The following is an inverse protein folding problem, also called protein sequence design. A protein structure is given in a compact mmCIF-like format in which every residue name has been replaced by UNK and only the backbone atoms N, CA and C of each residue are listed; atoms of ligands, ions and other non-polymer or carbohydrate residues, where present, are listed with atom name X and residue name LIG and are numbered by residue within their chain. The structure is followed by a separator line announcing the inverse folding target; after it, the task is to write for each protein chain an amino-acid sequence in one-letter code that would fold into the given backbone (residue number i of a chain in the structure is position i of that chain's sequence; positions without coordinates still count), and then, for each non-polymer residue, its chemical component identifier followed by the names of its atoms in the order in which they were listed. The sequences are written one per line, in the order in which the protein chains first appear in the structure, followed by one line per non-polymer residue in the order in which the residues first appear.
data_IF_372078396753
#
_entry.id   IF_372078396753
#
_cell.length_a   1.000
_cell.length_b   1.000
_cell.length_c   1.000
_cell.angle_alpha   90.00
_cell.angle_beta   90.00
_cell.angle_gamma   90.00
#
_symmetry.space_group_name_H-M   'P 1'
#
loop_
_entity.id
_entity.type
_entity.pdbx_description
1 polymer ?
#
# COMPACT_ATOMS: atom_id res chain seq x y z
N UNK A 1 11.53 18.56 -10.08
CA UNK A 1 10.02 18.86 -10.11
C UNK A 1 9.70 19.57 -8.31
N UNK A 2 9.44 19.25 -7.62
CA UNK A 2 9.02 19.60 -6.19
C UNK A 2 10.20 20.96 -5.80
N UNK A 3 11.23 20.92 -6.67
CA UNK A 3 12.05 21.67 -5.71
C UNK A 3 12.38 22.99 -6.79
N UNK A 4 11.57 23.03 -7.86
CA UNK A 4 12.03 24.05 -8.51
C UNK A 4 11.05 25.22 -8.66
N UNK A 5 11.73 26.22 -8.24
CA UNK A 5 11.73 27.74 -7.45
C UNK A 5 11.04 28.80 -8.47
N UNK A 6 11.60 28.49 -9.81
CA UNK A 6 10.66 28.97 -10.79
C UNK A 6 9.31 28.38 -11.02
N UNK A 7 8.62 29.41 -10.88
CA UNK A 7 6.86 29.10 -11.37
C UNK A 7 6.49 28.50 -12.65
N UNK A 8 7.02 29.63 -13.34
CA UNK A 8 6.92 28.68 -15.42
C UNK A 8 7.68 27.51 -15.19
N UNK A 9 9.12 27.30 -14.63
CA UNK A 9 9.73 25.91 -14.80
C UNK A 9 8.78 24.69 -14.09
N UNK A 10 8.44 25.18 -12.56
CA UNK A 10 7.69 24.37 -12.01
C UNK A 10 6.26 23.36 -12.77
N UNK A 11 5.66 24.87 -12.98
CA UNK A 11 4.52 24.38 -13.78
C UNK A 11 4.63 23.96 -15.68
N UNK A 12 5.66 23.74 -15.70
CA UNK A 12 5.83 22.96 -17.14
C UNK A 12 6.33 21.46 -16.93
N UNK A 13 6.87 21.32 -16.03
CA UNK A 13 7.36 20.22 -15.73
C UNK A 13 6.40 19.09 -14.68
N UNK A 14 5.48 20.08 -14.33
CA UNK A 14 4.16 19.40 -13.62
C UNK A 14 3.14 18.70 -14.81
N UNK A 15 2.97 19.50 -15.64
CA UNK A 15 2.40 18.90 -17.12
C UNK A 15 3.12 18.12 -17.54
N UNK A 16 3.97 17.97 -17.70
CA UNK A 16 4.79 16.94 -18.32
C UNK A 16 4.23 15.58 -17.93
N UNK A 17 4.84 15.97 -16.21
CA UNK A 17 4.70 14.64 -15.64
C UNK A 17 2.81 14.12 -15.13
N UNK A 18 2.39 15.28 -15.21
CA UNK A 18 0.78 14.77 -15.35
C UNK A 18 -0.12 14.04 -16.58
N UNK A 19 0.84 14.43 -17.39
CA UNK A 19 0.34 13.87 -19.04
C UNK A 19 0.70 12.14 -19.21
N UNK A 20 2.15 12.07 -19.03
CA UNK A 20 2.73 10.83 -18.74
C UNK A 20 2.13 9.97 -17.64
N UNK A 21 1.69 10.28 -16.60
CA UNK A 21 1.01 9.61 -15.49
C UNK A 21 -0.41 9.38 -15.70
N UNK A 22 -1.28 10.09 -17.03
CA UNK A 22 -2.51 10.17 -17.09
C UNK A 22 -2.92 9.39 -16.88
N UNK A 23 -2.84 8.37 -16.79
CA UNK A 23 -3.65 6.79 -16.95
C UNK A 23 -3.83 5.91 -15.34
N UNK A 24 -3.59 7.47 -14.34
CA UNK A 24 -3.73 6.65 -12.76
C UNK A 24 -5.04 8.20 -12.57
N UNK A 25 -6.09 8.00 -13.34
CA UNK A 25 -6.94 9.49 -13.06
C UNK A 25 -7.19 9.93 -11.60
N UNK A 26 -7.64 8.71 -10.59
CA UNK A 26 -7.85 9.15 -9.57
C UNK A 26 -6.49 10.00 -8.58
N UNK A 27 -5.29 9.45 -8.92
CA UNK A 27 -3.87 9.91 -8.34
C UNK A 27 -4.21 11.66 -8.81
N UNK A 28 -4.01 12.01 -10.11
CA UNK A 28 -3.53 13.23 -10.72
C UNK A 28 -5.01 13.80 -10.23
N UNK A 29 -6.03 13.69 -10.01
CA UNK A 29 -6.91 14.11 -9.30
C UNK A 29 -7.03 14.65 -8.23
N UNK A 30 -6.73 14.02 -6.82
CA UNK A 30 -6.64 14.01 -5.93
C UNK A 30 -5.07 15.02 -5.69
N UNK A 31 -4.01 14.73 -6.29
CA UNK A 31 -3.35 15.77 -6.48
C UNK A 31 -3.18 16.81 -6.85
N UNK A 32 -4.42 17.21 -7.98
CA UNK A 32 -4.25 18.59 -8.17
C UNK A 32 -5.27 19.16 -6.94
N UNK A 33 -6.39 18.38 -7.13
CA UNK A 33 -7.03 19.29 -5.70
C UNK A 33 -6.86 19.33 -4.62
N UNK A 34 -5.50 18.71 -3.93
CA UNK A 34 -5.07 19.31 -2.56
C UNK A 34 -3.98 19.50 -2.37
N UNK A 35 -2.83 18.94 -3.20
CA UNK A 35 -1.40 19.60 -3.28
C UNK A 35 -1.23 21.14 -4.35
N UNK A 36 -1.85 20.74 -5.16
CA UNK A 36 -1.26 22.26 -6.45
C UNK A 36 -2.30 23.31 -6.79
N UNK A 37 -3.75 22.99 -6.30
CA UNK A 37 -4.54 24.01 -6.33
C UNK A 37 -4.24 25.30 -5.50
N UNK A 38 -4.85 26.72 -5.13
CA UNK A 38 -4.33 27.90 -5.01
C UNK A 38 -3.11 27.75 -3.95
N UNK A 39 -1.97 27.87 -4.63
CA UNK A 39 -0.88 27.96 -4.84
C UNK A 39 -0.29 27.13 -3.39
N UNK A 40 -0.90 26.23 -2.67
CA UNK A 40 -0.63 25.32 -2.20
C UNK A 40 1.12 24.39 -2.15
N UNK A 41 1.04 24.45 -3.31
CA UNK A 41 2.29 23.80 -3.62
C UNK A 41 3.52 24.48 -3.39
N UNK A 42 3.43 25.93 -3.39
CA UNK A 42 4.21 27.36 -2.34
C UNK A 42 4.34 26.96 -1.05
N UNK A 43 3.03 25.98 -0.46
CA UNK A 43 3.20 26.12 1.48
C UNK A 43 3.56 24.82 1.74
N UNK A 44 3.79 23.73 0.82
CA UNK A 44 4.27 22.29 1.36
C UNK A 44 5.38 22.00 0.77
N UNK A 45 5.74 22.45 -0.04
CA UNK A 45 7.08 22.75 -0.77
C UNK A 45 8.16 23.57 0.30
N UNK A 46 7.78 24.44 1.19
CA UNK A 46 8.44 25.82 1.46
C UNK A 46 8.78 24.78 2.91
N UNK A 47 7.77 23.40 3.62
CA UNK A 47 8.64 22.90 4.40
C UNK A 47 9.87 22.09 4.20
N UNK A 48 10.49 22.34 3.33
CA UNK A 48 11.81 21.65 2.89
C UNK A 48 12.91 23.16 2.65
N UNK A 49 13.52 23.00 3.55
CA UNK A 49 15.02 23.73 3.70
C UNK A 49 16.28 22.76 3.65
N UNK A 50 17.11 23.19 2.29
CA UNK A 50 18.35 22.61 1.77
C UNK A 50 19.84 22.29 2.60
N UNK A 51 19.11 22.64 3.73
CA UNK A 51 20.47 23.11 4.89
C UNK A 51 20.32 23.04 6.01
N UNK A 52 19.13 22.43 7.04
CA UNK A 52 18.76 22.31 8.17
C UNK A 52 18.19 20.75 8.43
N UNK A 53 17.59 19.97 7.17
CA UNK A 53 17.04 19.02 7.89
C UNK A 53 17.33 18.10 6.95
N UNK A 54 18.26 17.91 6.49
CA UNK A 54 18.32 16.67 5.42
C UNK A 54 17.68 15.16 5.84
N UNK A 55 17.38 15.08 7.36
CA UNK A 55 16.66 13.80 7.75
C UNK A 55 15.40 14.20 7.49
N UNK A 56 14.59 15.43 7.25
CA UNK A 56 13.25 15.26 6.90
C UNK A 56 12.55 15.12 5.73
N UNK A 57 13.93 14.69 4.71
CA UNK A 57 13.81 14.32 3.44
C UNK A 57 13.67 13.09 3.47
N UNK A 58 13.70 12.49 4.06
CA UNK A 58 12.95 10.79 3.74
C UNK A 58 11.82 10.41 4.79
N UNK A 59 10.52 10.54 3.76
CA UNK A 59 9.40 9.83 4.01
C UNK A 59 9.81 8.57 5.09
N UNK A 60 11.23 7.55 4.37
CA UNK A 60 11.34 6.96 6.15
C UNK A 60 11.60 7.26 7.12
N UNK A 61 11.51 8.24 7.74
CA UNK A 61 11.04 8.65 9.04
C UNK A 61 9.58 8.32 9.22
N UNK A 62 8.40 9.14 8.61
CA UNK A 62 7.41 8.60 9.12
C UNK A 62 6.68 7.62 8.33
N UNK A 63 7.41 6.86 7.19
CA UNK A 63 7.01 5.44 6.73
C UNK A 63 7.54 4.51 8.19
N UNK A 64 8.70 4.67 8.74
CA UNK A 64 9.06 3.72 9.64
C UNK A 64 8.17 3.52 10.89
N UNK A 65 8.41 4.62 11.37
CA UNK A 65 7.08 5.19 12.37
C UNK A 65 5.54 4.08 12.01
N UNK A 66 5.27 4.78 11.02
CA UNK A 66 3.41 4.24 10.45
C UNK A 66 3.64 2.66 10.55
N UNK A 67 4.75 2.53 9.66
CA UNK A 67 5.01 0.50 9.92
C UNK A 67 5.11 -0.22 10.92
N UNK A 68 5.98 0.70 11.83
CA UNK A 68 5.89 -0.11 13.31
C UNK A 68 4.44 0.19 13.80
N UNK A 69 4.16 1.09 13.44
CA UNK A 69 2.54 1.28 14.32
C UNK A 69 1.33 0.18 13.92
N UNK A 70 1.72 -0.22 12.55
CA UNK A 70 0.81 -1.15 11.49
C UNK A 70 1.04 -2.03 12.40
N UNK A 71 2.46 -2.75 12.20
CA UNK A 71 3.11 -3.96 12.25
C UNK A 71 2.30 -4.39 13.84
N UNK A 72 2.40 -3.28 14.72
CA UNK A 72 1.96 -3.56 16.53
C UNK A 72 0.23 -3.69 16.31
N UNK A 73 -0.15 -3.10 15.67
CA UNK A 73 -1.75 -3.18 15.61
C UNK A 73 -2.39 -4.40 15.17
N UNK A 74 -1.61 -4.34 14.25
CA UNK A 74 -1.97 -6.08 13.17
C UNK A 74 -1.85 -7.46 13.79
N UNK A 75 -0.86 -7.30 14.79
CA UNK A 75 -0.34 -8.10 15.99
C UNK A 75 -1.32 -8.41 17.19
N UNK A 76 -1.56 -6.84 17.64
CA UNK A 76 -2.93 -7.06 18.36
C UNK A 76 -3.86 -7.59 18.05
N UNK A 77 -4.72 -7.26 17.02
CA UNK A 77 -5.73 -7.72 16.11
C UNK A 77 -5.61 -9.09 15.60
N UNK A 78 -4.39 -9.59 15.14
CA UNK A 78 -4.03 -11.10 15.41
C UNK A 78 -4.28 -11.87 16.88
N UNK A 79 -3.54 -11.13 17.84
CA UNK A 79 -3.52 -11.77 19.14
C UNK A 79 -5.26 -11.79 19.62
N UNK A 80 -6.40 -10.86 19.16
CA UNK A 80 -7.58 -10.92 19.97
C UNK A 80 -8.38 -11.73 19.06
N UNK A 81 -7.91 -12.50 17.92
CA UNK A 81 -9.19 -13.65 17.53
C UNK A 81 -8.82 -14.89 18.16
N UNK A 82 -9.86 -14.77 18.83
CA UNK A 82 -9.54 -16.27 19.42
C UNK A 82 -9.71 -17.79 18.98
N UNK A 83 -8.92 -18.57 19.82
CA UNK A 83 -8.25 -19.74 19.27
C UNK A 83 -9.81 -20.31 18.17
N UNK A 84 -10.95 -20.22 18.27
CA UNK A 84 -11.84 -20.75 17.61
C UNK A 84 -12.30 -20.80 15.89
N UNK A 85 -12.20 -19.20 16.36
CA UNK A 85 -12.27 -18.55 15.27
C UNK A 85 -10.91 -18.50 13.88
N UNK A 86 -9.31 -18.86 14.77
CA UNK A 86 -8.77 -19.13 13.31
C UNK A 86 -8.65 -20.47 13.21
N UNK A 87 -9.25 -21.38 13.83
CA UNK A 87 -9.79 -22.83 12.31
C UNK A 87 -10.79 -22.32 12.07
N UNK A 88 -11.58 -21.60 11.56
CA UNK A 88 -12.53 -20.82 10.66
C UNK A 88 -12.10 -19.94 10.12
N UNK A 89 -10.91 -19.59 9.71
CA UNK A 89 -10.00 -18.74 8.78
C UNK A 89 -9.74 -19.43 7.26
N UNK A 90 -9.33 -20.77 7.82
CA UNK A 90 -8.86 -21.61 6.74
C UNK A 90 -10.15 -22.20 6.30
N UNK A 91 -10.65 -22.20 5.11
CA UNK A 91 -11.53 -23.03 4.61
C UNK A 91 -10.93 -24.14 3.87
N UNK A 92 -11.05 -25.48 3.98
CA UNK A 92 -10.57 -26.57 3.64
C UNK A 92 -9.57 -26.10 1.88
N UNK A 93 -8.72 -27.04 2.46
CA UNK A 93 -8.04 -27.46 1.23
C UNK A 93 -8.41 -27.77 -0.67
N UNK A 94 -8.61 -27.06 -1.22
CA UNK A 94 -9.67 -27.51 -2.62
C UNK A 94 -8.30 -27.67 -3.49
N UNK A 95 -8.15 -28.64 -4.71
CA UNK A 95 -7.41 -29.25 -5.69
C UNK A 95 -7.25 -27.89 -7.15
N UNK A 96 -6.59 -27.48 -7.43
CA UNK A 96 -7.32 -26.76 -8.64
C UNK A 96 -7.20 -28.04 -9.93
N UNK A 97 -7.68 -27.02 -11.11
CA UNK A 97 -7.20 -28.53 -12.28
C UNK A 97 -5.63 -28.27 -12.59
N UNK A 98 -4.48 -27.95 -12.09
CA UNK A 98 -3.06 -27.91 -12.24
C UNK A 98 -2.44 -29.08 -11.02
N UNK A 99 -3.66 -29.75 -10.08
CA UNK A 99 -2.54 -30.35 -9.45
C UNK A 99 -2.64 -29.60 -7.46
N UNK A 100 -2.33 -28.31 -7.76
CA UNK A 100 -1.94 -27.30 -7.19
C UNK A 100 -2.93 -26.70 -5.65
N UNK A 101 -2.67 -26.71 -4.33
CA UNK A 101 -3.44 -26.77 -3.32
C UNK A 101 -3.99 -25.40 -3.26
N UNK A 102 -5.68 -25.44 -3.05
CA UNK A 102 -6.13 -23.89 -3.17
C UNK A 102 -6.87 -23.92 -2.19
N UNK A 103 -6.44 -22.94 -1.12
CA UNK A 103 -6.84 -22.31 0.25
C UNK A 103 -7.70 -21.09 0.53
N UNK A 104 -9.23 -20.84 1.05
CA UNK A 104 -9.88 -20.05 0.79
C UNK A 104 -9.21 -19.56 2.66
N UNK A 105 -8.65 -18.45 2.65
CA UNK A 105 -8.45 -17.72 3.57
C UNK A 105 -10.10 -16.45 4.17
N UNK A 106 -10.22 -16.31 5.15
CA UNK A 106 -11.07 -15.69 5.24
C UNK A 106 -10.34 -14.04 5.99
N UNK A 107 -10.82 -12.76 5.58
CA UNK A 107 -10.11 -11.54 6.11
C UNK A 107 -10.60 -11.79 7.47
N UNK A 108 -9.48 -11.11 8.40
CA UNK A 108 -9.48 -11.51 9.74
C UNK A 108 -10.14 -9.49 9.90
N UNK A 109 -9.42 -8.66 8.92
CA UNK A 109 -9.91 -7.57 9.01
C UNK A 109 -11.14 -6.69 8.44
N UNK A 110 -11.62 -7.60 7.86
CA UNK A 110 -13.21 -7.14 6.98
C UNK A 110 -14.06 -8.17 7.26
N UNK A 111 -14.92 -8.27 7.51
CA UNK A 111 -15.77 -9.20 7.53
C UNK A 111 -16.58 -9.65 6.34
N UNK A 112 -16.66 -11.29 5.50
CA UNK A 112 -17.16 -11.35 4.68
C UNK A 112 -16.80 -11.87 3.49
N UNK A 113 -14.67 -10.80 3.34
CA UNK A 113 -13.94 -11.18 2.58
C UNK A 113 -13.05 -12.01 2.24
N UNK A 114 -13.19 -13.56 1.55
CA UNK A 114 -12.22 -14.34 1.55
C UNK A 114 -11.30 -14.05 0.26
N UNK A 115 -10.35 -14.66 0.44
CA UNK A 115 -9.21 -14.81 -0.33
C UNK A 115 -8.86 -16.24 -0.74
N UNK A 116 -8.72 -16.48 -2.39
CA UNK A 116 -8.06 -17.55 -2.47
C UNK A 116 -6.75 -17.81 -2.51
N UNK A 117 -5.76 -18.59 -1.76
CA UNK A 117 -4.76 -18.62 -1.92
C UNK A 117 -3.91 -20.08 -2.43
N UNK A 118 -3.47 -19.70 -3.59
CA UNK A 118 -2.47 -21.09 -4.21
C UNK A 118 -1.49 -21.10 -3.72
N UNK A 119 -1.28 -22.33 -3.18
CA UNK A 119 -0.07 -23.24 -2.27
C UNK A 119 0.83 -24.48 -3.45
N UNK A 120 1.80 -24.19 -3.42
CA UNK A 120 2.50 -25.24 -4.02
C UNK A 120 4.23 -25.50 -2.90
N UNK A 121 4.69 -26.57 -2.75
CA UNK A 121 5.62 -26.85 -2.07
C UNK A 121 5.66 -26.32 -0.70
N UNK A 122 5.07 -25.70 0.23
CA UNK A 122 4.27 -25.02 1.30
C UNK A 122 5.02 -23.30 0.84
N UNK A 123 4.44 -22.94 -0.54
CA UNK A 123 5.02 -21.41 -0.86
C UNK A 123 4.06 -20.75 -1.65
N UNK A 124 3.41 -19.89 -0.90
CA UNK A 124 2.63 -19.06 -1.61
C UNK A 124 3.01 -18.72 -3.22
N UNK A 125 1.83 -19.06 -4.04
CA UNK A 125 2.50 -19.11 -5.87
C UNK A 125 1.80 -17.91 -6.46
N UNK A 126 0.24 -17.64 -5.74
CA UNK A 126 -0.70 -16.89 -5.84
C UNK A 126 -1.81 -16.28 -4.38
N UNK A 127 -1.76 -15.02 -4.57
CA UNK A 127 -3.18 -15.07 -3.88
C UNK A 127 -4.19 -13.50 -4.38
N UNK A 128 -5.69 -13.89 -4.55
CA UNK A 128 -6.55 -12.83 -4.86
C UNK A 128 -6.02 -10.92 -3.98
N UNK A 129 -5.66 -11.24 -3.18
CA UNK A 129 -5.31 -9.86 -2.25
C UNK A 129 -4.86 -8.55 -3.16
N UNK A 130 -4.73 -7.36 -3.11
CA UNK A 130 -4.09 -6.34 -4.10
C UNK A 130 -2.76 -6.15 -3.43
N UNK A 131 -2.27 -6.75 -2.20
CA UNK A 131 -1.24 -6.69 -1.79
C UNK A 131 -0.57 -7.79 -2.21
N UNK A 132 -0.64 -8.77 -2.96
CA UNK A 132 -0.11 -10.03 -3.85
C UNK A 132 -0.17 -9.45 -5.65
N UNK A 133 -0.97 -9.12 -5.77
CA UNK A 133 -1.46 -8.61 -7.08
C UNK A 133 -0.47 -7.41 -7.49
N UNK A 134 0.11 -6.44 -6.48
CA UNK A 134 0.82 -5.59 -6.90
C UNK A 134 2.81 -5.46 -6.48
N UNK A 135 2.54 -6.63 -5.71
CA UNK A 135 4.27 -6.03 -4.88
C UNK A 135 4.56 -7.65 -5.57
N UNK A 136 4.14 -8.68 -5.72
CA UNK A 136 4.03 -10.13 -5.84
C UNK A 136 5.57 -10.87 -4.63
N UNK A 137 4.97 -10.03 -3.27
CA UNK A 137 5.29 -10.13 -1.95
C UNK A 137 3.87 -11.19 -1.38
N UNK A 138 4.70 -12.01 -0.75
CA UNK A 138 3.67 -12.87 0.39
C UNK A 138 2.10 -11.92 1.42
N UNK A 139 1.32 -12.20 1.03
CA UNK A 139 0.27 -11.64 1.73
C UNK A 139 -0.39 -11.99 3.25
N UNK A 140 -0.43 -10.94 3.43
CA UNK A 140 -0.66 -10.84 5.09
C UNK A 140 -1.51 -11.62 5.85
N UNK A 141 -1.80 -12.48 4.85
CA UNK A 141 -2.94 -13.73 5.33
C UNK A 141 -2.53 -14.67 5.73
N UNK A 142 -1.26 -15.02 5.63
CA UNK A 142 0.07 -15.59 6.42
C UNK A 142 0.46 -15.93 7.87
N UNK A 143 0.37 -15.02 8.08
CA UNK A 143 0.38 -14.17 9.65
C UNK A 143 -0.63 -14.37 11.12
#
# INVERSE_FOLDING_TARGET
MMWERDRPVFTRQLTVFITENSVSWPFCSILKSRYLENDAFMRWSAAYQPAMYTNLETNNYVESWHNQLKAIYLEMQAKAISGDALEQIIETASTNSDGRSVYVVSSFSTSGVNYNVVVDDFQMNSCRSPDFRFNNIACKHMY
#
